data_IF_415443353858
#
_entry.id   IF_415443353858
#
_cell.length_a   1.000
_cell.length_b   1.000
_cell.length_c   1.000
_cell.angle_alpha   90.00
_cell.angle_beta   90.00
_cell.angle_gamma   90.00
#
_symmetry.space_group_name_H-M   'P 1'
#
loop_
_entity.id
_entity.type
_entity.pdbx_description
1 polymer ?
2 polymer ?
3 polymer ?
4 non-polymer ?
5 non-polymer ?
6 non-polymer ?
7 water ?
#
# COMPACT_ATOMS: atom_id res chain seq x y z
N UNK A 7 22.30 0.47 -0.93
CA UNK A 7 20.87 0.37 -0.75
C UNK A 7 20.12 -0.11 -2.02
N UNK A 8 19.40 -1.21 -1.80
CA UNK A 8 18.79 -1.94 -2.90
C UNK A 8 17.28 -1.85 -2.82
N UNK A 9 16.81 -0.74 -2.21
CA UNK A 9 15.35 -0.60 -2.13
C UNK A 9 14.75 -0.67 -3.52
N UNK A 10 13.56 -1.19 -3.65
CA UNK A 10 12.79 -1.10 -4.85
C UNK A 10 13.28 -1.97 -6.01
N UNK A 11 14.24 -2.85 -5.76
CA UNK A 11 14.74 -3.77 -6.74
C UNK A 11 14.33 -5.18 -6.29
N UNK A 12 13.41 -5.80 -7.04
CA UNK A 12 12.85 -7.07 -6.55
C UNK A 12 13.76 -8.23 -6.85
N UNK A 13 14.00 -9.08 -5.88
CA UNK A 13 14.82 -10.29 -6.14
C UNK A 13 14.40 -11.13 -7.34
N UNK A 14 13.10 -11.34 -7.55
CA UNK A 14 12.67 -12.21 -8.62
C UNK A 14 12.41 -11.52 -9.94
N UNK A 15 12.63 -10.20 -9.99
CA UNK A 15 12.41 -9.43 -11.22
C UNK A 15 13.65 -8.61 -11.48
N UNK A 16 13.76 -7.35 -11.00
CA UNK A 16 14.90 -6.50 -11.41
C UNK A 16 16.21 -7.18 -11.10
N UNK A 17 16.36 -7.91 -9.98
CA UNK A 17 17.69 -8.47 -9.67
C UNK A 17 18.12 -9.53 -10.68
N UNK A 18 17.16 -10.17 -11.37
CA UNK A 18 17.48 -11.20 -12.34
C UNK A 18 17.13 -10.72 -13.76
N UNK A 19 16.83 -9.45 -13.97
CA UNK A 19 16.46 -8.88 -15.24
C UNK A 19 15.30 -9.67 -15.87
N UNK A 20 14.29 -9.95 -15.03
CA UNK A 20 13.03 -10.44 -15.51
C UNK A 20 11.95 -9.36 -15.33
N UNK A 21 11.06 -9.19 -16.32
CA UNK A 21 9.93 -8.25 -16.20
C UNK A 21 8.69 -9.02 -15.78
N UNK A 22 7.88 -8.33 -14.98
CA UNK A 22 6.55 -8.86 -14.64
C UNK A 22 5.56 -8.60 -15.78
N UNK A 23 4.38 -9.21 -15.68
CA UNK A 23 3.46 -9.26 -16.82
C UNK A 23 2.87 -7.92 -17.20
N UNK A 24 2.88 -6.91 -16.29
CA UNK A 24 2.18 -5.67 -16.63
C UNK A 24 2.98 -4.41 -16.33
N UNK A 25 4.26 -4.53 -15.94
CA UNK A 25 5.03 -3.30 -15.69
C UNK A 25 5.21 -2.48 -16.97
N UNK A 26 5.20 -3.11 -18.14
CA UNK A 26 5.34 -2.31 -19.35
C UNK A 26 4.19 -1.33 -19.52
N UNK A 27 3.00 -1.69 -19.01
CA UNK A 27 1.86 -0.76 -19.09
C UNK A 27 2.18 0.52 -18.35
N UNK A 28 2.89 0.39 -17.22
CA UNK A 28 3.31 1.58 -16.48
C UNK A 28 4.29 2.42 -17.28
N UNK A 29 5.33 1.76 -17.80
CA UNK A 29 6.33 2.46 -18.57
C UNK A 29 5.74 3.21 -19.76
N UNK A 30 4.81 2.57 -20.47
CA UNK A 30 4.17 3.19 -21.62
C UNK A 30 3.33 4.41 -21.27
N UNK A 31 2.91 4.53 -20.02
CA UNK A 31 2.15 5.69 -19.60
C UNK A 31 3.04 6.88 -19.26
N UNK A 32 4.39 6.44 -19.08
CA UNK A 32 5.31 7.50 -18.63
C UNK A 32 5.76 8.20 -19.91
N UNK A 33 5.02 9.06 -20.52
CA UNK A 33 5.35 9.42 -21.91
C UNK A 33 6.11 10.71 -21.91
N UNK A 34 5.71 11.58 -20.99
CA UNK A 34 6.08 12.97 -21.16
C UNK A 34 5.90 13.81 -19.98
N UNK B 1 -9.20 -5.61 -4.01
CA UNK B 1 -8.97 -4.98 -5.35
C UNK B 1 -10.08 -5.44 -6.26
N UNK B 2 -10.75 -4.51 -6.92
CA UNK B 2 -11.79 -4.81 -7.90
C UNK B 2 -11.24 -4.73 -9.30
N UNK B 3 -11.53 -5.75 -10.10
CA UNK B 3 -11.15 -5.82 -11.50
C UNK B 3 -9.65 -5.79 -11.70
N UNK B 4 -8.92 -6.41 -10.77
CA UNK B 4 -7.49 -6.62 -10.93
C UNK B 4 -7.23 -8.06 -11.37
N UNK B 5 -6.03 -8.53 -11.04
CA UNK B 5 -5.67 -9.89 -11.40
C UNK B 5 -4.73 -10.42 -10.33
N UNK B 6 -4.49 -11.71 -10.34
CA UNK B 6 -3.56 -12.33 -9.38
C UNK B 6 -2.14 -11.79 -9.54
N UNK B 7 -1.51 -11.45 -8.45
CA UNK B 7 -0.09 -11.10 -8.49
C UNK B 7 0.73 -12.31 -8.92
N UNK B 8 1.85 -12.04 -9.57
CA UNK B 8 2.93 -12.99 -9.68
C UNK B 8 3.69 -13.19 -8.34
N UNK B 9 4.31 -14.36 -8.19
CA UNK B 9 5.15 -14.62 -7.01
C UNK B 9 6.28 -13.61 -6.96
N UNK B 10 6.48 -12.96 -5.82
CA UNK B 10 7.53 -11.99 -5.62
C UNK B 10 7.35 -10.67 -6.33
N UNK B 11 6.15 -10.41 -6.86
CA UNK B 11 5.87 -9.15 -7.61
C UNK B 11 5.84 -7.94 -6.73
N UNK B 12 5.45 -8.12 -5.46
CA UNK B 12 5.30 -6.97 -4.54
C UNK B 12 5.92 -7.47 -3.22
N UNK B 13 7.24 -7.55 -3.16
CA UNK B 13 7.85 -8.15 -1.96
C UNK B 13 7.86 -7.25 -0.73
N UNK B 14 7.43 -5.99 -0.93
CA UNK B 14 7.26 -5.02 0.16
C UNK B 14 5.84 -5.06 0.70
N UNK B 15 4.92 -5.86 0.15
CA UNK B 15 3.56 -5.94 0.63
C UNK B 15 3.48 -6.52 2.03
N UNK B 16 2.71 -5.84 2.88
CA UNK B 16 2.52 -6.30 4.25
C UNK B 16 1.04 -6.46 4.52
N UNK B 17 0.70 -7.53 5.22
CA UNK B 17 -0.65 -7.73 5.75
C UNK B 17 -0.72 -7.34 7.20
N UNK B 18 -1.62 -6.42 7.54
CA UNK B 18 -1.87 -6.16 8.95
C UNK B 18 -2.96 -7.14 9.38
N UNK B 19 -2.67 -7.89 10.43
CA UNK B 19 -3.51 -9.03 10.81
C UNK B 19 -3.99 -8.85 12.24
N UNK B 20 -5.32 -8.92 12.45
CA UNK B 20 -5.81 -8.79 13.80
C UNK B 20 -5.62 -10.11 14.53
N UNK B 21 -5.15 -10.01 15.77
CA UNK B 21 -4.87 -11.26 16.51
C UNK B 21 -6.14 -12.00 16.90
N UNK B 22 -7.09 -11.19 17.34
CA UNK B 22 -8.27 -11.96 17.78
C UNK B 22 -9.44 -10.99 17.78
N UNK B 23 -10.46 -11.36 17.05
CA UNK B 23 -10.57 -12.43 16.06
C UNK B 23 -9.65 -12.33 14.85
N UNK B 24 -9.16 -13.47 14.39
CA UNK B 24 -8.12 -13.48 13.34
C UNK B 24 -8.73 -13.01 12.05
N UNK B 25 -8.27 -11.85 11.55
CA UNK B 25 -8.85 -11.36 10.31
C UNK B 25 -7.88 -10.37 9.66
N UNK B 26 -8.07 -10.16 8.35
CA UNK B 26 -7.37 -9.09 7.64
C UNK B 26 -7.79 -7.76 8.21
N UNK B 27 -6.85 -6.93 8.60
CA UNK B 27 -7.28 -5.55 8.90
C UNK B 27 -7.01 -4.55 7.80
N UNK B 28 -5.88 -4.72 7.11
CA UNK B 28 -5.43 -3.67 6.21
C UNK B 28 -4.19 -4.17 5.47
N UNK B 29 -3.81 -3.44 4.44
CA UNK B 29 -2.49 -3.52 3.89
C UNK B 29 -1.53 -2.51 4.51
N UNK B 30 -0.28 -2.65 4.08
CA UNK B 30 0.86 -1.91 4.58
C UNK B 30 2.06 -2.17 3.65
N UNK B 31 3.18 -1.53 3.91
CA UNK B 31 4.35 -1.77 3.08
C UNK B 31 5.63 -1.77 3.94
N UNK B 32 6.62 -2.52 3.51
CA UNK B 32 7.92 -2.62 4.15
C UNK B 32 8.85 -1.55 3.57
N UNK B 33 9.33 -0.66 4.43
CA UNK B 33 10.28 0.39 3.99
C UNK B 33 11.69 0.21 4.52
N UNK B 34 11.93 -0.69 5.43
CA UNK B 34 13.24 -1.07 5.89
C UNK B 34 13.06 -2.35 6.71
N UNK B 35 14.16 -2.83 7.32
CA UNK B 35 14.06 -4.09 8.06
C UNK B 35 13.25 -4.00 9.32
N UNK B 36 12.89 -2.85 9.83
CA UNK B 36 12.19 -2.61 11.07
C UNK B 36 11.02 -1.65 10.96
N UNK B 37 10.75 -1.05 9.83
CA UNK B 37 9.67 -0.06 9.67
C UNK B 37 8.68 -0.45 8.57
N UNK B 38 7.41 -0.29 8.91
CA UNK B 38 6.25 -0.60 8.08
C UNK B 38 5.39 0.66 8.01
N UNK B 39 4.97 1.00 6.80
CA UNK B 39 4.14 2.16 6.48
C UNK B 39 2.71 1.75 6.18
N UNK B 40 1.75 2.48 6.72
CA UNK B 40 0.34 2.19 6.46
C UNK B 40 -0.46 3.49 6.50
N UNK B 41 -1.77 3.34 6.40
CA UNK B 41 -2.68 4.45 6.56
C UNK B 41 -3.05 4.64 8.02
N UNK B 42 -3.15 5.86 8.48
CA UNK B 42 -3.61 6.10 9.85
C UNK B 42 -5.00 5.54 10.06
N UNK B 43 -5.87 5.58 9.03
CA UNK B 43 -7.24 5.09 9.26
C UNK B 43 -7.34 3.58 9.46
N UNK B 44 -6.24 2.86 9.15
CA UNK B 44 -6.19 1.44 9.48
C UNK B 44 -6.09 1.20 10.97
N UNK B 45 -5.55 2.18 11.70
CA UNK B 45 -5.33 2.09 13.14
C UNK B 45 -6.26 2.95 13.95
N UNK B 46 -6.71 4.08 13.42
CA UNK B 46 -7.49 5.05 14.21
C UNK B 46 -8.61 5.62 13.38
N UNK B 47 -9.84 5.33 13.73
CA UNK B 47 -10.97 5.99 13.06
C UNK B 47 -12.16 5.89 14.03
N UNK B 48 -12.21 6.87 14.94
CA UNK B 48 -13.28 6.88 15.95
C UNK B 48 -14.70 6.76 15.45
N UNK B 49 -15.12 7.31 14.33
CA UNK B 49 -16.53 7.08 13.96
C UNK B 49 -16.94 5.64 13.78
N UNK B 50 -16.02 4.74 13.48
CA UNK B 50 -16.29 3.33 13.34
C UNK B 50 -15.70 2.55 14.52
N UNK B 51 -15.43 3.22 15.64
CA UNK B 51 -14.91 2.60 16.88
C UNK B 51 -13.62 1.82 16.69
N UNK B 52 -12.74 2.40 15.87
CA UNK B 52 -11.46 1.78 15.57
C UNK B 52 -10.35 2.55 16.27
N UNK B 53 -9.63 1.83 17.11
CA UNK B 53 -8.49 2.44 17.80
C UNK B 53 -7.59 1.29 18.27
N UNK B 54 -6.75 0.80 17.36
CA UNK B 54 -5.96 -0.35 17.69
C UNK B 54 -4.64 0.02 18.35
N UNK B 55 -4.21 -0.81 19.25
CA UNK B 55 -2.96 -0.66 19.95
C UNK B 55 -1.99 -1.72 19.42
N UNK B 56 -0.71 -1.56 19.74
CA UNK B 56 0.34 -2.41 19.26
C UNK B 56 0.04 -3.89 19.50
N UNK B 57 -0.47 -4.23 20.68
CA UNK B 57 -0.58 -5.66 21.00
C UNK B 57 -1.84 -6.26 20.40
N UNK B 58 -2.59 -5.47 19.62
CA UNK B 58 -3.79 -5.98 19.01
C UNK B 58 -3.55 -6.62 17.65
N UNK B 59 -2.40 -6.33 17.07
CA UNK B 59 -2.11 -6.69 15.70
C UNK B 59 -0.77 -7.38 15.52
N UNK B 60 -0.66 -7.99 14.34
CA UNK B 60 0.60 -8.54 13.86
C UNK B 60 0.81 -8.09 12.41
N UNK B 61 2.05 -8.12 11.98
CA UNK B 61 2.36 -7.89 10.59
C UNK B 61 2.84 -9.20 9.93
N UNK B 62 2.37 -9.45 8.73
CA UNK B 62 2.70 -10.69 7.99
C UNK B 62 3.31 -10.26 6.67
N UNK B 63 4.55 -10.65 6.44
CA UNK B 63 5.36 -10.16 5.34
C UNK B 63 5.75 -11.33 4.46
N UNK B 64 5.87 -11.11 3.16
CA UNK B 64 6.24 -12.15 2.24
C UNK B 64 5.08 -13.00 1.77
N UNK B 65 3.85 -12.56 2.00
CA UNK B 65 2.72 -13.40 1.65
C UNK B 65 2.25 -13.28 0.22
N UNK B 66 1.55 -14.34 -0.18
CA UNK B 66 0.88 -14.40 -1.48
C UNK B 66 -0.57 -14.86 -1.29
N UNK B 67 -0.73 -16.08 -0.76
CA UNK B 67 -2.00 -16.53 -0.28
C UNK B 67 -2.60 -15.62 0.81
N UNK B 68 -3.89 -15.32 0.71
CA UNK B 68 -4.60 -14.50 1.70
C UNK B 68 -4.71 -15.23 3.03
N UNK B 69 -5.23 -16.48 2.95
CA UNK B 69 -5.68 -17.09 4.20
C UNK B 69 -4.73 -18.13 4.78
N UNK B 70 -3.84 -18.65 3.93
CA UNK B 70 -2.97 -19.73 4.42
C UNK B 70 -1.76 -19.21 5.20
N UNK B 71 -1.26 -20.07 6.11
CA UNK B 71 0.01 -19.80 6.77
C UNK B 71 1.14 -20.32 5.88
N UNK B 72 1.89 -19.44 5.26
CA UNK B 72 2.81 -19.81 4.18
C UNK B 72 4.19 -20.11 4.75
N UNK B 73 4.23 -21.32 5.26
CA UNK B 73 5.37 -21.88 5.94
C UNK B 73 6.66 -21.75 5.14
N UNK B 74 7.72 -21.29 5.75
CA UNK B 74 9.02 -21.14 5.16
C UNK B 74 9.11 -19.99 4.14
N UNK B 75 8.08 -19.19 4.02
CA UNK B 75 8.07 -18.05 3.12
C UNK B 75 7.73 -16.78 3.84
N UNK B 76 6.56 -16.75 4.50
CA UNK B 76 6.15 -15.51 5.19
C UNK B 76 6.89 -15.47 6.50
N UNK B 77 6.94 -14.23 6.98
CA UNK B 77 7.44 -13.90 8.31
C UNK B 77 6.42 -13.09 9.06
N UNK B 78 6.24 -13.43 10.32
CA UNK B 78 5.30 -12.73 11.18
C UNK B 78 6.01 -11.94 12.25
N UNK B 79 5.67 -10.65 12.38
CA UNK B 79 6.37 -9.73 13.25
C UNK B 79 5.39 -9.06 14.21
N UNK B 80 5.90 -8.86 15.43
CA UNK B 80 5.18 -8.13 16.45
C UNK B 80 5.51 -6.66 16.36
N UNK B 81 4.62 -5.80 16.85
CA UNK B 81 4.86 -4.38 16.82
C UNK B 81 5.43 -3.87 18.14
N UNK B 82 6.48 -3.07 17.98
CA UNK B 82 7.00 -2.36 19.14
C UNK B 82 6.23 -1.07 19.42
N UNK B 83 5.89 -0.33 18.37
CA UNK B 83 5.23 0.96 18.56
C UNK B 83 4.62 1.44 17.26
N UNK B 84 3.48 2.12 17.41
CA UNK B 84 2.72 2.79 16.37
C UNK B 84 2.94 4.29 16.47
N UNK B 85 3.14 4.96 15.36
CA UNK B 85 3.21 6.41 15.25
C UNK B 85 2.17 6.89 14.22
N UNK B 86 1.18 7.64 14.66
CA UNK B 86 0.23 8.21 13.74
C UNK B 86 0.58 9.71 13.54
N UNK B 87 0.40 10.20 12.30
CA UNK B 87 0.66 11.60 12.05
C UNK B 87 -0.13 12.48 13.05
N UNK B 88 0.53 13.42 13.71
CA UNK B 88 -0.15 14.19 14.76
C UNK B 88 -1.28 15.09 14.33
N UNK B 89 -1.42 15.41 13.08
CA UNK B 89 -2.30 16.22 12.28
C UNK B 89 -3.17 15.42 11.33
N UNK B 90 -3.24 14.10 11.46
CA UNK B 90 -4.21 13.24 10.82
C UNK B 90 -5.62 13.74 11.14
N UNK B 91 -6.35 14.08 10.09
CA UNK B 91 -7.67 14.70 10.16
C UNK B 91 -8.76 13.66 9.94
N UNK B 92 -8.98 12.84 10.96
CA UNK B 92 -10.00 11.81 10.89
C UNK B 92 -11.41 12.40 10.96
N UNK B 93 -11.56 13.63 11.42
CA UNK B 93 -12.90 14.21 11.57
C UNK B 93 -13.53 14.61 10.25
N UNK B 94 -12.68 14.90 9.26
CA UNK B 94 -13.20 15.51 8.00
C UNK B 94 -12.95 14.67 6.78
N UNK B 95 -11.68 14.50 6.40
CA UNK B 95 -11.31 13.98 5.10
C UNK B 95 -10.09 13.05 5.11
N UNK B 96 -9.67 12.58 6.24
CA UNK B 96 -8.45 11.77 6.40
C UNK B 96 -7.24 12.50 5.87
N UNK B 97 -7.20 13.84 5.95
CA UNK B 97 -5.96 14.51 5.57
C UNK B 97 -4.77 13.98 6.36
N UNK B 98 -3.64 13.78 5.73
CA UNK B 98 -2.45 13.23 6.34
C UNK B 98 -2.68 11.82 6.91
N UNK B 99 -3.22 10.97 6.03
CA UNK B 99 -3.59 9.61 6.37
C UNK B 99 -2.38 8.68 6.30
N UNK B 100 -1.59 8.71 7.33
CA UNK B 100 -0.28 8.06 7.36
C UNK B 100 0.10 7.65 8.78
N UNK B 101 0.67 6.46 8.89
CA UNK B 101 1.17 5.92 10.14
C UNK B 101 2.39 5.04 9.86
N UNK B 102 3.25 4.97 10.86
CA UNK B 102 4.40 4.10 10.87
C UNK B 102 4.32 3.10 12.00
N UNK B 103 4.85 1.90 11.76
CA UNK B 103 4.91 0.87 12.78
C UNK B 103 6.34 0.34 12.84
N UNK B 104 6.91 0.36 14.05
CA UNK B 104 8.25 -0.16 14.24
C UNK B 104 8.14 -1.59 14.74
N UNK B 105 8.82 -2.52 14.10
CA UNK B 105 8.75 -3.93 14.46
C UNK B 105 9.63 -4.20 15.69
N UNK B 106 9.27 -5.21 16.47
CA UNK B 106 10.06 -5.56 17.65
C UNK B 106 11.48 -6.01 17.31
N UNK B 107 11.62 -6.70 16.18
CA UNK B 107 12.88 -7.28 15.73
C UNK B 107 13.01 -7.05 14.22
N UNK B 108 14.21 -6.93 13.68
CA UNK B 108 14.34 -6.74 12.24
C UNK B 108 13.94 -8.00 11.49
N UNK B 109 13.35 -7.85 10.32
CA UNK B 109 12.94 -8.97 9.44
C UNK B 109 14.08 -9.19 8.44
N UNK B 110 14.39 -10.46 8.22
CA UNK B 110 15.34 -10.89 7.21
C UNK B 110 14.71 -10.78 5.83
N UNK B 111 15.44 -10.17 4.88
CA UNK B 111 14.99 -10.04 3.50
C UNK B 111 15.19 -11.38 2.80
N UNK B 112 14.44 -11.61 1.74
CA UNK B 112 14.44 -12.86 1.02
C UNK B 112 13.94 -12.58 -0.40
N UNK B 113 13.75 -13.66 -1.17
CA UNK B 113 13.16 -13.49 -2.50
C UNK B 113 11.76 -12.92 -2.41
N UNK B 114 11.11 -13.03 -1.26
CA UNK B 114 9.72 -12.69 -1.09
C UNK B 114 9.50 -11.46 -0.24
N UNK B 115 10.57 -10.97 0.40
CA UNK B 115 10.56 -9.91 1.42
C UNK B 115 11.64 -8.92 1.10
N UNK B 116 11.26 -7.69 0.70
CA UNK B 116 12.24 -6.71 0.26
C UNK B 116 11.63 -5.34 0.35
N UNK B 117 12.31 -4.31 0.79
CA UNK B 117 11.67 -2.97 0.93
C UNK B 117 11.51 -2.20 -0.36
N UNK B 118 10.50 -1.34 -0.35
CA UNK B 118 10.21 -0.40 -1.44
C UNK B 118 10.95 0.91 -1.17
N UNK B 119 11.29 1.69 -2.18
CA UNK B 119 11.85 3.00 -1.98
C UNK B 119 10.79 4.08 -1.68
N UNK B 120 11.21 5.07 -0.93
CA UNK B 120 10.39 6.27 -0.79
C UNK B 120 10.88 7.34 -1.72
N UNK B 121 9.99 8.11 -2.32
CA UNK B 121 10.40 9.13 -3.27
C UNK B 121 11.09 10.32 -2.61
N UNK B 122 11.95 10.92 -3.40
CA UNK B 122 12.46 12.25 -3.06
C UNK B 122 11.72 13.25 -3.94
N UNK B 123 12.05 14.52 -3.79
CA UNK B 123 11.25 15.56 -4.42
C UNK B 123 11.24 15.42 -5.94
N UNK B 124 12.41 15.06 -6.46
CA UNK B 124 12.54 15.01 -7.92
C UNK B 124 11.76 13.85 -8.51
N UNK B 125 11.72 12.74 -7.81
CA UNK B 125 10.95 11.56 -8.17
C UNK B 125 9.48 11.90 -8.24
N UNK B 126 9.04 12.35 -7.20
CA UNK B 126 7.65 12.74 -7.16
C UNK B 126 7.32 13.69 -8.30
N UNK B 127 8.18 14.67 -8.56
CA UNK B 127 7.88 15.66 -9.59
C UNK B 127 7.81 14.97 -10.94
N UNK B 128 8.70 14.01 -11.16
CA UNK B 128 8.78 13.35 -12.46
C UNK B 128 7.64 12.36 -12.68
N UNK B 129 7.16 11.87 -11.64
CA UNK B 129 6.21 10.76 -11.87
C UNK B 129 4.79 11.07 -11.47
N UNK B 130 4.56 12.03 -10.59
CA UNK B 130 3.21 12.33 -10.15
C UNK B 130 2.51 13.32 -11.05
N UNK B 131 2.12 12.75 -12.18
CA UNK B 131 1.50 13.50 -13.29
C UNK B 131 0.26 12.79 -13.81
N UNK B 132 -0.75 13.59 -14.13
CA UNK B 132 -1.97 13.00 -14.66
C UNK B 132 -1.67 12.14 -15.88
N UNK B 133 -2.27 10.95 -15.87
CA UNK B 133 -2.15 9.96 -16.91
C UNK B 133 -1.10 8.90 -16.65
N UNK B 134 -0.10 9.25 -15.81
CA UNK B 134 0.94 8.28 -15.45
C UNK B 134 0.30 7.22 -14.55
N UNK B 135 0.65 5.96 -14.77
CA UNK B 135 0.04 4.89 -14.01
C UNK B 135 0.92 4.40 -12.89
N UNK B 136 0.25 4.05 -11.81
CA UNK B 136 0.85 3.31 -10.71
C UNK B 136 0.09 2.01 -10.50
N UNK B 137 0.56 1.29 -9.46
CA UNK B 137 0.09 -0.04 -9.19
C UNK B 137 -0.33 -0.14 -7.73
N UNK B 138 -1.50 -0.72 -7.54
CA UNK B 138 -2.08 -0.93 -6.22
C UNK B 138 -2.26 -2.45 -6.00
N UNK B 139 -1.94 -2.92 -4.80
CA UNK B 139 -1.98 -4.31 -4.46
C UNK B 139 -2.69 -4.49 -3.11
N UNK B 140 -3.34 -5.66 -2.98
CA UNK B 140 -3.97 -5.96 -1.73
C UNK B 140 -4.79 -7.25 -1.73
N UNK B 141 -5.24 -7.58 -0.53
CA UNK B 141 -6.08 -8.76 -0.29
C UNK B 141 -7.52 -8.40 0.06
N UNK B 142 -7.86 -7.15 -0.23
CA UNK B 142 -9.23 -6.70 0.06
C UNK B 142 -10.26 -7.28 -0.88
N UNK B 143 -11.51 -6.82 -0.70
CA UNK B 143 -12.63 -7.36 -1.43
C UNK B 143 -12.50 -7.20 -2.94
N UNK B 144 -13.11 -8.18 -3.60
CA UNK B 144 -13.13 -8.18 -5.06
C UNK B 144 -14.27 -7.35 -5.67
N UNK B 145 -15.27 -7.00 -4.86
CA UNK B 145 -16.45 -6.27 -5.22
C UNK B 145 -16.92 -5.38 -4.05
N UNK B 146 -17.57 -4.28 -4.38
CA UNK B 146 -18.14 -3.39 -3.38
C UNK B 146 -19.21 -4.12 -2.56
N UNK B 147 -20.05 -4.98 -3.14
CA UNK B 147 -21.10 -5.54 -2.29
C UNK B 147 -21.35 -7.03 -2.58
N UNK B 155 -16.23 -12.48 -3.88
CA UNK B 155 -16.03 -11.83 -2.60
C UNK B 155 -14.63 -11.55 -2.13
N UNK B 156 -13.85 -12.48 -1.60
CA UNK B 156 -12.45 -12.24 -1.19
C UNK B 156 -11.51 -13.12 -1.99
N UNK B 157 -10.31 -12.62 -2.27
CA UNK B 157 -9.44 -13.36 -3.19
C UNK B 157 -8.66 -14.47 -2.54
N UNK B 158 -8.26 -15.49 -3.30
CA UNK B 158 -7.38 -16.52 -2.76
C UNK B 158 -5.95 -16.00 -2.65
N UNK B 159 -5.48 -15.17 -3.55
CA UNK B 159 -4.12 -14.62 -3.50
C UNK B 159 -4.12 -13.12 -3.73
N UNK B 160 -3.00 -12.52 -3.40
CA UNK B 160 -2.75 -11.09 -3.60
C UNK B 160 -3.17 -10.63 -4.97
N UNK B 161 -3.91 -9.51 -5.01
CA UNK B 161 -4.40 -8.93 -6.24
C UNK B 161 -3.64 -7.65 -6.57
N UNK B 162 -3.55 -7.57 -7.86
CA UNK B 162 -2.83 -6.40 -8.37
C UNK B 162 -3.64 -5.69 -9.45
N UNK B 163 -3.62 -4.18 -9.54
CA UNK B 163 -4.25 -3.41 -10.61
C UNK B 163 -3.38 -2.17 -10.85
N UNK B 164 -3.25 -1.83 -12.14
CA UNK B 164 -2.55 -0.60 -12.53
C UNK B 164 -3.60 0.47 -12.85
N UNK B 165 -3.41 1.68 -12.34
CA UNK B 165 -4.37 2.74 -12.46
C UNK B 165 -3.68 4.09 -12.76
N UNK B 166 -4.30 4.89 -13.62
CA UNK B 166 -3.72 6.22 -13.90
C UNK B 166 -4.07 7.26 -12.88
N UNK B 167 -3.08 8.11 -12.59
CA UNK B 167 -3.26 9.32 -11.79
C UNK B 167 -4.21 10.26 -12.54
N UNK B 168 -5.16 10.83 -11.81
CA UNK B 168 -6.15 11.71 -12.42
C UNK B 168 -5.89 13.19 -12.14
N UNK B 169 -6.24 14.03 -13.08
CA UNK B 169 -6.12 15.47 -13.00
C UNK B 169 -6.81 15.99 -11.72
N UNK B 170 -6.18 16.90 -11.00
CA UNK B 170 -6.78 17.30 -9.74
C UNK B 170 -8.17 17.92 -9.89
N UNK B 171 -8.48 18.72 -10.88
CA UNK B 171 -9.86 19.20 -10.98
C UNK B 171 -10.87 18.08 -11.17
N UNK B 172 -10.51 17.02 -11.87
CA UNK B 172 -11.46 15.91 -12.01
C UNK B 172 -11.66 15.22 -10.67
N UNK B 173 -10.57 15.02 -9.92
CA UNK B 173 -10.65 14.45 -8.56
C UNK B 173 -11.64 15.26 -7.71
N UNK B 174 -11.42 16.56 -7.69
CA UNK B 174 -12.25 17.43 -6.87
C UNK B 174 -13.73 17.43 -7.27
N UNK B 175 -13.94 17.40 -8.59
CA UNK B 175 -15.29 17.42 -9.15
C UNK B 175 -16.05 16.11 -9.02
N UNK B 176 -15.41 15.05 -8.54
CA UNK B 176 -16.01 13.73 -8.39
C UNK B 176 -16.64 13.52 -7.02
N UNK B 177 -16.45 14.41 -6.08
CA UNK B 177 -16.78 14.16 -4.68
C UNK B 177 -17.21 15.46 -4.01
N UNK B 178 -17.96 15.27 -2.91
CA UNK B 178 -18.30 16.37 -2.02
C UNK B 178 -17.25 16.57 -0.92
N UNK B 179 -16.34 15.61 -0.73
CA UNK B 179 -15.33 15.75 0.31
C UNK B 179 -14.26 16.73 -0.13
N UNK B 180 -13.74 17.51 0.79
CA UNK B 180 -12.69 18.49 0.55
C UNK B 180 -11.36 17.76 0.37
N UNK B 181 -10.79 17.95 -0.82
CA UNK B 181 -9.50 17.36 -1.13
C UNK B 181 -8.37 18.33 -0.74
N UNK B 182 -7.22 17.75 -0.37
CA UNK B 182 -6.05 18.53 0.03
C UNK B 182 -4.84 18.16 -0.83
N UNK B 183 -3.79 18.98 -0.71
CA UNK B 183 -2.54 18.72 -1.40
C UNK B 183 -1.81 17.49 -0.90
N UNK B 184 -2.12 16.95 0.27
CA UNK B 184 -1.62 15.71 0.81
C UNK B 184 -2.32 14.45 0.28
N UNK B 185 -3.18 14.58 -0.73
CA UNK B 185 -3.88 13.50 -1.40
C UNK B 185 -3.73 13.61 -2.93
N UNK B 186 -3.81 12.47 -3.60
CA UNK B 186 -4.05 12.46 -5.02
C UNK B 186 -5.08 11.38 -5.34
N UNK B 187 -5.69 11.39 -6.53
CA UNK B 187 -6.64 10.34 -6.88
C UNK B 187 -6.18 9.64 -8.16
N UNK B 188 -6.67 8.41 -8.30
CA UNK B 188 -6.29 7.56 -9.43
C UNK B 188 -7.45 6.66 -9.82
N UNK B 189 -7.52 6.25 -11.07
CA UNK B 189 -8.56 5.41 -11.61
C UNK B 189 -8.90 5.81 -13.03
N UNK B 190 -9.58 4.91 -13.74
CA UNK B 190 -10.05 5.24 -15.08
C UNK B 190 -11.35 6.05 -15.01
N UNK B 191 -11.49 6.86 -16.05
CA UNK B 191 -12.69 7.63 -16.26
C UNK B 191 -13.74 6.72 -16.91
N UNK B 192 -14.99 7.11 -16.77
CA UNK B 192 -16.03 6.32 -17.41
C UNK B 192 -15.87 6.14 -18.91
N UNK B 193 -15.36 7.14 -19.65
CA UNK B 193 -15.16 7.03 -21.09
C UNK B 193 -13.91 6.23 -21.44
N UNK B 194 -13.03 5.94 -20.50
CA UNK B 194 -11.82 5.18 -20.80
C UNK B 194 -12.05 3.68 -20.92
N UNK B 195 -13.22 3.14 -20.52
CA UNK B 195 -13.48 1.73 -20.73
C UNK B 195 -12.73 0.78 -19.81
N UNK B 196 -11.47 0.99 -19.43
CA UNK B 196 -10.82 0.06 -18.49
C UNK B 196 -11.35 0.39 -17.10
N UNK B 197 -11.25 -0.54 -16.16
CA UNK B 197 -11.78 -0.35 -14.82
C UNK B 197 -10.79 -0.73 -13.74
N UNK B 198 -11.15 -0.61 -12.48
CA UNK B 198 -10.21 -1.07 -11.45
C UNK B 198 -10.22 -0.14 -10.25
N UNK B 199 -10.09 -0.66 -9.05
CA UNK B 199 -10.00 0.17 -7.83
C UNK B 199 -9.51 -0.68 -6.67
N UNK B 200 -9.06 0.01 -5.64
CA UNK B 200 -8.93 -0.62 -4.31
C UNK B 200 -10.31 -0.82 -3.73
N UNK B 201 -10.43 -1.63 -2.69
CA UNK B 201 -11.68 -1.80 -1.96
C UNK B 201 -11.44 -2.14 -0.48
N UNK B 202 -12.49 -2.43 0.28
CA UNK B 202 -12.36 -2.72 1.70
C UNK B 202 -11.30 -3.79 1.97
N UNK B 203 -10.37 -3.49 2.86
CA UNK B 203 -9.24 -4.38 3.20
C UNK B 203 -7.97 -4.03 2.48
N UNK B 204 -8.04 -3.20 1.45
CA UNK B 204 -6.85 -2.72 0.76
C UNK B 204 -6.26 -1.45 1.36
N UNK B 205 -7.01 -0.74 2.18
CA UNK B 205 -6.57 0.42 2.89
C UNK B 205 -5.18 0.21 3.44
N UNK B 206 -4.33 1.24 3.35
CA UNK B 206 -3.00 1.13 3.93
C UNK B 206 -1.94 0.56 3.01
N UNK B 207 -2.37 -0.12 1.95
CA UNK B 207 -1.41 -0.69 1.02
C UNK B 207 -0.79 0.36 0.12
N UNK B 208 0.22 -0.08 -0.63
CA UNK B 208 0.99 0.85 -1.44
C UNK B 208 0.47 1.10 -2.85
N UNK B 209 0.66 2.35 -3.29
CA UNK B 209 0.54 2.76 -4.69
C UNK B 209 1.98 2.99 -5.15
N UNK B 210 2.46 2.14 -6.04
CA UNK B 210 3.87 2.21 -6.44
C UNK B 210 4.02 2.54 -7.92
N UNK B 211 5.15 3.13 -8.27
CA UNK B 211 5.52 3.48 -9.61
C UNK B 211 6.95 3.01 -9.88
N UNK B 212 7.22 2.51 -11.08
CA UNK B 212 8.58 2.04 -11.40
C UNK B 212 9.32 3.16 -12.13
N UNK B 213 10.35 3.72 -11.54
CA UNK B 213 11.02 4.84 -12.21
C UNK B 213 11.67 4.38 -13.50
N UNK B 214 11.43 5.13 -14.57
CA UNK B 214 12.11 4.82 -15.84
C UNK B 214 13.56 5.32 -15.89
N UNK B 215 13.95 6.03 -14.84
CA UNK B 215 15.29 6.58 -14.76
C UNK B 215 16.30 5.61 -14.16
N UNK B 216 15.83 4.94 -13.07
CA UNK B 216 16.75 4.07 -12.36
C UNK B 216 16.19 2.66 -12.14
N UNK B 217 15.02 2.31 -12.71
CA UNK B 217 14.49 0.93 -12.68
C UNK B 217 14.07 0.49 -11.27
N UNK B 218 13.89 1.42 -10.34
CA UNK B 218 13.47 1.07 -9.00
C UNK B 218 12.00 1.43 -8.78
N UNK B 219 11.37 0.64 -7.92
CA UNK B 219 10.01 0.92 -7.47
C UNK B 219 9.95 1.85 -6.28
N UNK B 220 9.12 2.87 -6.39
CA UNK B 220 8.86 3.91 -5.42
C UNK B 220 7.41 3.87 -4.96
N UNK B 221 7.27 4.01 -3.64
CA UNK B 221 5.90 4.13 -3.10
C UNK B 221 5.48 5.61 -3.09
N UNK B 222 4.60 5.93 -4.04
CA UNK B 222 4.14 7.32 -4.18
C UNK B 222 2.90 7.59 -3.34
N UNK B 223 2.13 6.53 -3.09
CA UNK B 223 0.84 6.70 -2.39
C UNK B 223 0.57 5.59 -1.39
N UNK B 224 -0.43 5.85 -0.54
CA UNK B 224 -1.01 4.88 0.38
C UNK B 224 -2.50 4.84 0.13
N UNK B 225 -3.08 3.65 0.00
CA UNK B 225 -4.53 3.57 -0.19
C UNK B 225 -5.24 4.25 1.00
N UNK B 226 -5.96 5.33 0.68
CA UNK B 226 -6.67 6.12 1.71
C UNK B 226 -8.17 5.89 1.57
N UNK B 227 -8.97 6.92 1.33
CA UNK B 227 -10.41 6.80 1.25
C UNK B 227 -10.95 6.67 -0.18
N UNK B 228 -12.15 6.11 -0.24
CA UNK B 228 -12.93 6.04 -1.44
C UNK B 228 -14.43 6.01 -1.08
N UNK B 229 -15.26 6.26 -2.09
CA UNK B 229 -16.73 6.25 -1.91
C UNK B 229 -17.17 5.11 -2.82
N UNK B 230 -17.46 4.00 -2.17
CA UNK B 230 -17.71 2.78 -2.94
C UNK B 230 -16.43 2.23 -3.49
N UNK B 231 -16.53 1.33 -4.44
CA UNK B 231 -15.37 0.71 -5.05
C UNK B 231 -15.72 0.49 -6.54
N UNK B 232 -14.83 1.03 -7.39
CA UNK B 232 -14.90 0.85 -8.84
C UNK B 232 -16.24 1.39 -9.40
N UNK B 233 -16.72 2.48 -8.82
CA UNK B 233 -17.92 3.15 -9.32
C UNK B 233 -17.53 4.09 -10.46
N UNK B 234 -18.37 4.04 -11.50
CA UNK B 234 -18.19 5.00 -12.58
C UNK B 234 -18.29 6.43 -12.03
N UNK B 235 -17.25 7.20 -12.38
CA UNK B 235 -17.18 8.62 -12.06
C UNK B 235 -16.65 8.91 -10.67
N UNK B 236 -16.24 7.89 -9.94
CA UNK B 236 -15.61 8.00 -8.63
C UNK B 236 -14.15 7.57 -8.82
N UNK B 237 -13.28 8.07 -7.98
CA UNK B 237 -11.85 7.77 -7.96
C UNK B 237 -11.40 7.38 -6.57
N UNK B 238 -10.39 6.51 -6.48
CA UNK B 238 -9.78 6.26 -5.19
C UNK B 238 -8.82 7.36 -4.83
N UNK B 239 -8.71 7.61 -3.53
CA UNK B 239 -7.81 8.62 -3.02
C UNK B 239 -6.64 7.98 -2.26
N UNK B 240 -5.47 8.58 -2.38
CA UNK B 240 -4.18 8.08 -1.93
C UNK B 240 -3.44 9.18 -1.16
N UNK B 241 -2.83 8.79 -0.04
CA UNK B 241 -1.97 9.72 0.69
C UNK B 241 -0.72 9.99 -0.14
N UNK B 242 -0.38 11.28 -0.23
CA UNK B 242 0.78 11.73 -1.01
C UNK B 242 2.05 11.53 -0.19
N UNK B 243 2.77 10.43 -0.43
CA UNK B 243 3.85 10.07 0.50
C UNK B 243 4.93 11.12 0.55
N UNK B 244 5.36 11.65 -0.61
CA UNK B 244 6.43 12.62 -0.62
C UNK B 244 6.05 13.84 0.21
N UNK B 245 4.81 14.32 0.13
CA UNK B 245 4.43 15.51 0.89
C UNK B 245 4.52 15.30 2.40
N UNK B 246 4.52 14.05 2.88
CA UNK B 246 4.56 13.70 4.30
C UNK B 246 5.92 13.12 4.67
N UNK B 247 6.90 13.22 3.77
CA UNK B 247 8.17 12.57 4.08
C UNK B 247 8.95 13.26 5.18
N UNK B 248 8.78 14.57 5.38
CA UNK B 248 9.49 15.17 6.52
C UNK B 248 9.10 14.50 7.85
N UNK B 249 7.80 14.20 7.90
CA UNK B 249 7.32 13.51 9.11
C UNK B 249 7.88 12.09 9.23
N UNK B 250 7.85 11.38 8.11
CA UNK B 250 8.44 10.01 8.12
C UNK B 250 9.86 10.04 8.62
N UNK B 251 10.65 10.91 8.03
CA UNK B 251 12.06 11.04 8.38
C UNK B 251 12.23 11.47 9.83
N UNK B 252 11.38 12.35 10.32
CA UNK B 252 11.49 12.79 11.71
C UNK B 252 11.28 11.65 12.68
N UNK B 253 10.31 10.82 12.37
CA UNK B 253 10.02 9.69 13.25
C UNK B 253 11.12 8.65 13.23
N UNK B 254 11.58 8.32 12.03
CA UNK B 254 12.61 7.28 11.93
C UNK B 254 13.91 7.85 12.51
N UNK B 255 14.20 9.13 12.31
CA UNK B 255 15.46 9.65 12.90
C UNK B 255 15.39 9.73 14.42
N UNK B 256 14.18 9.95 14.96
CA UNK B 256 14.09 10.06 16.41
C UNK B 256 14.06 8.70 17.11
N UNK B 257 13.35 7.76 16.52
CA UNK B 257 12.99 6.51 17.16
C UNK B 257 13.59 5.23 16.58
N UNK B 258 14.25 5.30 15.44
CA UNK B 258 14.84 4.13 14.76
C UNK B 258 16.13 3.79 15.48
N UNK B 259 16.72 2.67 15.17
CA UNK B 259 17.67 1.88 15.90
C UNK B 259 18.98 1.71 15.15
N UNK C 1 -11.95 -19.16 8.31
CA UNK C 1 -11.31 -18.86 7.01
C UNK C 1 -9.81 -18.65 7.11
N UNK C 2 -9.20 -17.99 8.10
CA UNK C 2 -7.74 -17.97 8.09
C UNK C 2 -7.15 -19.20 8.78
N UNK C 3 -6.09 -19.74 8.20
CA UNK C 3 -5.34 -20.84 8.79
C UNK C 3 -4.68 -20.33 10.07
N UNK C 4 -4.69 -21.13 11.12
CA UNK C 4 -4.04 -20.80 12.40
C UNK C 4 -2.57 -20.53 12.21
N UNK C 5 -1.99 -19.52 12.85
CA UNK C 5 -0.55 -19.29 12.75
C UNK C 5 0.14 -19.90 13.96
N UNK C 6 1.43 -20.14 13.90
CA UNK C 6 2.09 -20.75 15.07
C UNK C 6 1.93 -19.93 16.33
N UNK C 7 1.75 -20.71 17.41
CA UNK C 7 1.48 -20.22 18.75
C UNK C 7 2.51 -19.17 19.18
N UNK C 8 3.74 -19.34 18.72
CA UNK C 8 4.89 -18.51 19.04
C UNK C 8 4.55 -17.06 18.76
N UNK C 9 3.79 -16.81 17.71
CA UNK C 9 3.52 -15.39 17.45
C UNK C 9 2.34 -14.77 18.18
N UNK C 10 1.65 -15.53 19.01
CA UNK C 10 0.52 -14.97 19.76
C UNK C 10 0.84 -14.79 21.25
X LIG D 1 -14.25 4.72 -10.83
X LIG E 1 -16.29 18.57 -5.32
X LIG F 1 -11.36 1.01 1.59
X LIG F 1 -11.71 2.51 1.38
X LIG F 1 -10.72 3.16 0.57
X LIG F 1 -10.71 3.10 -0.80
X LIG F 1 -11.71 2.45 -1.56
X LIG F 1 -11.61 2.53 -2.96
X LIG F 1 -10.49 3.08 -3.46
X LIG F 1 -9.48 3.73 -2.83
X LIG F 1 -9.63 3.73 -1.45
X LIG F 1 -11.79 3.16 2.76
X LIG F 1 -12.49 4.42 2.52
X LIG F 1 -12.81 5.14 3.64
X LIG F 1 -12.26 4.96 4.89
X LIG F 1 -12.59 5.77 6.02
X LIG F 1 -11.98 5.53 7.33
X LIG F 1 -13.55 6.76 5.76
X LIG F 1 -13.77 6.15 3.46
X LIG F 1 -14.11 6.99 4.57
X LIG F 1 -15.16 8.02 4.33
X LIG F 1 -16.33 7.54 4.01
X LIG F 1 -14.96 9.32 4.62
X LIG F 1 -13.62 9.90 4.77
X LIG F 1 -13.30 10.80 3.57
X LIG F 1 -13.46 10.62 6.11
X LIG F 1 -16.16 10.20 4.62
X LIG F 1 -16.94 10.05 5.81
X LIG F 1 -18.10 10.87 5.80
X LIG F 1 -18.06 12.04 6.01
X LIG F 1 -19.27 10.35 5.51
X LIG F 1 -20.64 10.98 5.54
X LIG F 1 -20.66 12.14 4.51
X LIG F 1 -20.86 11.58 6.94
X LIG F 1 -21.69 9.84 5.19
#
# INVERSE_FOLDING_TARGET
TFGSGEADCGLRPLFEKKSLEDKTERELLESYIDGR
IVEGSDAEIGMSPWQVMLFRKSPQELLCGASLISDRWVLTAAHCLLYPPWDKNFTENDLLVRIGKHSRTRYERNIEKISMLEKIYIHPRYNWRENLDRDIALMKLKKPVAFSDYIHPVCLPDRETAASLLQAGYKGRVTGWGNLKETWTANVGKGQPSVLQVVNLPIVERPVCKDSTRIRITDNMFCAGYKPDEGKRGDACEGDSGGPFVMKSPFNNRWYQMGIVSWGEGCDRDGKYGFYTHVFRLKKWIQKVIDQFGE
DFEEIPEEYL
NA NA
CA CA
897 C8 C7 N3 C9 C10 C11 N4 C12 C13 C1 O3 C14 C15 C19 C20 C18 C16 C17 C21 O2 N2 C22 C23 C24 C6 C5 C4 O1 N1 C3 C25 C26 C2
#
